data_IF_703991232890
#
_entry.id   IF_703991232890
#
_cell.length_a   1.000
_cell.length_b   1.000
_cell.length_c   1.000
_cell.angle_alpha   90.00
_cell.angle_beta   90.00
_cell.angle_gamma   90.00
#
_symmetry.space_group_name_H-M   'P 1'
#
loop_
_entity.id
_entity.type
_entity.pdbx_description
1 polymer ?
#
# COMPACT_ATOMS: atom_id res chain seq x y z
N UNK A 1 -11.19 0.27 5.81
CA UNK A 1 -11.08 0.35 4.40
C UNK A 1 -11.25 -0.74 3.70
N UNK A 2 -10.49 -1.52 2.97
CA UNK A 2 -10.20 -1.92 2.17
C UNK A 2 -11.19 -3.15 1.91
N UNK A 3 -11.92 -3.67 3.19
CA UNK A 3 -12.50 -4.55 2.98
C UNK A 3 -14.24 -4.02 2.03
N UNK A 4 -13.98 -2.55 3.06
CA UNK A 4 -15.36 -2.17 3.04
C UNK A 4 -15.46 -1.72 1.64
N UNK A 5 -14.44 -1.26 0.94
CA UNK A 5 -14.44 -1.29 -0.54
C UNK A 5 -14.17 -2.23 -1.27
N UNK A 6 -14.48 -3.27 -0.52
CA UNK A 6 -14.48 -4.57 -1.82
C UNK A 6 -13.33 -5.10 -2.02
N UNK A 7 -12.14 -5.13 -1.51
CA UNK A 7 -10.87 -5.19 -2.11
C UNK A 7 -10.38 -6.93 -1.44
N UNK A 8 -10.21 -7.77 -1.85
CA UNK A 8 -9.75 -8.49 -1.12
C UNK A 8 -7.98 -8.59 -1.00
N UNK A 9 -7.68 -9.61 -0.19
CA UNK A 9 -6.44 -9.41 0.03
C UNK A 9 -4.84 -9.18 -0.76
N UNK A 10 -5.50 -9.76 -2.30
CA UNK A 10 -3.97 -9.54 -3.24
C UNK A 10 -4.44 -8.10 -3.87
N UNK A 11 -6.25 -8.14 -4.36
CA UNK A 11 -6.67 -6.98 -4.81
C UNK A 11 -6.02 -5.65 -4.02
N UNK A 12 -5.89 -5.38 -3.26
CA UNK A 12 -4.76 -4.42 -2.11
C UNK A 12 -3.54 -4.76 -2.64
N UNK A 13 -3.29 -5.52 -2.57
CA UNK A 13 -1.32 -5.71 -3.21
C UNK A 13 -1.47 -5.21 -4.51
N UNK A 14 -2.34 -5.53 -5.41
CA UNK A 14 -2.48 -5.22 -6.90
C UNK A 14 -2.79 -3.40 -6.81
N UNK A 15 -3.81 -3.14 -6.25
CA UNK A 15 -3.89 -2.04 -6.86
C UNK A 15 -2.94 -0.97 -5.66
N UNK A 16 -2.11 -1.41 -4.26
CA UNK A 16 -1.48 -0.42 -4.05
C UNK A 16 0.16 -0.60 -4.65
N UNK A 17 0.81 -1.66 -5.19
CA UNK A 17 1.59 -1.77 -6.30
C UNK A 17 1.44 -0.87 -7.77
N UNK A 18 -0.12 -0.77 -7.91
CA UNK A 18 0.03 0.01 -8.91
C UNK A 18 0.10 1.41 -9.05
N UNK A 19 -0.12 2.02 -7.36
CA UNK A 19 0.42 3.34 -7.14
C UNK A 19 1.60 3.73 -7.47
N UNK A 20 2.53 2.35 -7.66
CA UNK A 20 4.09 2.56 -7.28
C UNK A 20 4.85 2.88 -6.27
N UNK A 21 3.92 2.59 -5.14
CA UNK A 21 4.28 2.93 -3.61
C UNK A 21 4.25 1.36 -3.43
N UNK A 22 3.70 0.75 -3.63
CA UNK A 22 3.65 -0.78 -2.95
C UNK A 22 4.41 -1.51 -3.40
N UNK A 23 4.94 -2.78 -2.60
CA UNK A 23 5.94 -3.98 -3.01
C UNK A 23 5.71 -4.30 -4.51
N UNK A 24 6.50 -4.53 -5.30
CA UNK A 24 6.93 -5.17 -6.09
C UNK A 24 6.20 -6.54 -6.43
N UNK A 25 6.16 -7.24 -7.64
CA UNK A 25 5.41 -8.33 -7.65
C UNK A 25 6.20 -9.65 -7.26
N UNK A 26 7.55 -9.65 -7.66
CA UNK A 26 8.20 -10.22 -7.26
C UNK A 26 8.67 -10.61 -5.44
N UNK A 27 8.36 -9.33 -4.81
CA UNK A 27 8.24 -9.47 -3.70
C UNK A 27 7.31 -10.03 -2.92
N UNK A 28 6.10 -9.60 -3.44
CA UNK A 28 4.74 -10.44 -3.29
C UNK A 28 4.79 -11.86 -3.39
N UNK A 29 5.35 -12.30 -3.94
CA UNK A 29 5.30 -13.79 -4.45
C UNK A 29 6.20 -14.22 -3.27
N UNK A 30 7.33 -13.63 -3.04
CA UNK A 30 8.34 -14.55 -1.77
C UNK A 30 8.04 -14.37 -0.49
N UNK A 31 7.59 -13.55 -0.37
CA UNK A 31 7.26 -12.99 1.17
C UNK A 31 6.04 -12.91 1.80
N UNK A 32 4.94 -12.94 0.76
CA UNK A 32 3.54 -13.32 1.02
C UNK A 32 2.59 -14.42 0.84
N UNK A 33 3.86 -15.46 0.15
CA UNK A 33 2.69 -16.62 0.02
C UNK A 33 1.78 -17.02 -1.63
N UNK A 34 1.98 -15.74 -2.27
CA UNK A 34 0.83 -15.72 -3.34
C UNK A 34 1.88 -16.09 -4.74
N UNK A 35 1.13 -16.49 -5.43
CA UNK A 35 1.43 -17.14 -6.62
C UNK A 35 1.21 -15.99 -7.83
N UNK A 36 2.09 -16.46 -9.09
CA UNK A 36 1.96 -15.05 -10.13
C UNK A 36 0.15 -15.96 -10.95
N UNK A 37 0.09 -17.02 -10.76
CA UNK A 37 -1.28 -16.98 -11.14
C UNK A 37 -2.26 -16.49 -10.51
N UNK A 38 -2.45 -16.37 -8.80
CA UNK A 38 -3.11 -15.97 -8.11
C UNK A 38 -3.31 -14.31 -8.34
N UNK A 39 -2.16 -13.77 -8.77
CA UNK A 39 -1.94 -12.64 -9.03
C UNK A 39 -2.60 -11.68 -10.50
N UNK A 40 -2.36 -12.66 -11.71
CA UNK A 40 -2.66 -12.43 -12.76
C UNK A 40 -4.58 -13.11 -13.00
N UNK A 41 -4.52 -14.01 -11.71
CA UNK A 41 -6.68 -13.62 -11.74
C UNK A 41 -7.16 -12.53 -10.95
N UNK A 42 -6.39 -11.96 -10.24
CA UNK A 42 -6.55 -10.83 -9.21
C UNK A 42 -6.40 -9.54 -9.67
N UNK A 43 -5.90 -9.23 -10.77
CA UNK A 43 -5.48 -8.31 -12.01
C UNK A 43 -6.63 -8.78 -12.96
N UNK A 44 -7.40 -9.88 -13.36
CA UNK A 44 -8.27 -10.25 -14.14
C UNK A 44 -9.71 -9.29 -13.85
N UNK A 45 -9.77 -9.74 -12.24
CA UNK A 45 -11.12 -9.03 -11.29
C UNK A 45 -11.24 -7.83 -11.40
N UNK A 46 -9.60 -7.02 -11.11
CA UNK A 46 -9.55 -5.50 -10.88
C UNK A 46 -10.22 -4.88 -12.17
N UNK A 47 -9.45 -5.27 -13.57
CA UNK A 47 -9.72 -5.14 -14.96
C UNK A 47 -11.06 -4.92 -15.21
N UNK A 48 -11.59 -6.18 -14.85
CA UNK A 48 -13.65 -6.27 -15.47
C UNK A 48 -14.20 -5.22 -14.24
N UNK A 49 -13.68 -4.83 -13.37
CA UNK A 49 -14.46 -3.93 -11.95
C UNK A 49 -13.64 -2.38 -12.94
N UNK A 50 -13.51 -2.59 -13.93
CA UNK A 50 -12.61 -1.11 -14.56
C UNK A 50 -11.99 -0.41 -13.57
N UNK A 51 -10.84 -0.86 -12.78
CA UNK A 51 -10.24 -0.19 -11.55
C UNK A 51 -8.33 -0.24 -12.13
N UNK A 52 -8.12 -1.70 -12.73
CA UNK A 52 -7.26 -1.11 -13.86
C UNK A 52 -6.98 -1.37 -15.06
N UNK A 53 -6.45 -0.60 -15.71
CA UNK A 53 -5.82 -0.22 -17.09
C UNK A 53 -5.39 -1.89 -17.60
N UNK A 54 -5.35 -2.00 -18.88
CA UNK A 54 -4.78 -2.90 -19.81
C UNK A 54 -3.21 -3.40 -19.49
N UNK A 55 -2.12 -2.25 -19.31
CA UNK A 55 -1.02 -2.02 -18.83
C UNK A 55 -0.99 -1.77 -17.21
N UNK A 56 -2.02 -2.23 -16.81
CA UNK A 56 -1.52 -2.44 -15.08
C UNK A 56 -1.72 -1.41 -14.38
N UNK A 57 -1.46 -0.28 -15.13
CA UNK A 57 -2.17 1.19 -13.94
C UNK A 57 -3.39 1.18 -13.56
N UNK A 58 -3.44 2.25 -12.52
CA UNK A 58 -4.83 2.12 -11.97
C UNK A 58 -5.53 2.98 -13.02
N UNK A 59 -6.68 2.86 -13.29
CA UNK A 59 -7.73 4.44 -13.79
C UNK A 59 -7.72 4.95 -13.22
N UNK A 60 -8.75 6.11 -13.59
CA UNK A 60 -9.03 7.24 -12.69
C UNK A 60 -9.95 6.71 -11.70
N UNK A 61 -11.05 5.72 -11.59
CA UNK A 61 -11.75 5.16 -10.97
C UNK A 61 -11.09 4.38 -9.62
N UNK A 62 -9.96 3.97 -9.91
CA UNK A 62 -8.65 2.90 -9.49
C UNK A 62 -8.38 4.04 -8.60
N UNK A 63 -7.50 5.16 -8.94
CA UNK A 63 -6.85 6.17 -8.49
C UNK A 63 -7.90 6.97 -7.25
N UNK A 64 -8.99 6.83 -7.70
CA UNK A 64 -9.95 7.51 -6.94
C UNK A 64 -10.23 6.70 -5.31
N UNK A 65 -10.76 5.27 -6.29
CA UNK A 65 -11.22 4.23 -5.39
C UNK A 65 -9.53 4.36 -3.85
N UNK A 66 -8.30 4.31 -4.34
CA UNK A 66 -7.49 4.10 -3.49
C UNK A 66 -7.48 5.20 -2.17
N UNK A 67 -7.40 6.99 -2.94
CA UNK A 67 -7.82 8.13 -2.09
C UNK A 67 -9.02 7.63 -1.32
N UNK A 68 -9.80 6.87 -1.40
CA UNK A 68 -10.99 6.86 -0.68
C UNK A 68 -10.71 6.22 0.90
N UNK A 69 -9.78 5.19 0.13
CA UNK A 69 -8.95 4.63 0.98
C UNK A 69 -8.71 4.46 2.34
N UNK A 70 -7.64 5.67 1.38
CA UNK A 70 -6.63 6.41 2.75
C UNK A 70 -7.02 7.13 3.60
N UNK A 71 -8.04 8.42 2.89
CA UNK A 71 -8.63 8.80 3.72
C UNK A 71 -9.93 8.43 4.78
N UNK A 72 -10.41 7.22 4.49
CA UNK A 72 -10.32 5.91 5.14
C UNK A 72 -9.67 5.97 6.39
N UNK A 73 -8.64 4.96 5.79
CA UNK A 73 -7.44 5.07 6.78
C UNK A 73 -7.01 6.06 7.68
N UNK A 74 -6.84 7.10 7.36
CA UNK A 74 -6.36 8.62 8.20
C UNK A 74 -7.17 8.83 8.84
N UNK A 75 -9.06 8.48 8.73
CA UNK A 75 -9.98 8.76 9.61
C UNK A 75 -10.30 7.61 11.12
N UNK A 76 -9.68 6.78 10.48
CA UNK A 76 -9.86 5.59 11.62
C UNK A 76 -8.47 5.20 12.47
N UNK A 77 -7.33 5.78 11.66
CA UNK A 77 -6.16 5.33 12.88
C UNK A 77 -5.95 7.20 13.50
N UNK A 78 -6.92 8.21 13.65
CA UNK A 78 -7.16 9.18 14.16
C UNK A 78 -6.70 9.25 15.54
N UNK A 79 -7.60 8.69 16.18
CA UNK A 79 -7.84 8.43 17.83
C UNK A 79 -6.73 8.75 18.98
N UNK A 80 -5.65 7.59 18.00
CA UNK A 80 -4.41 7.61 19.16
C UNK A 80 -3.17 8.99 18.98
N UNK A 81 -3.56 9.54 17.57
CA UNK A 81 -2.58 10.53 17.58
C UNK A 81 -3.61 12.06 18.66
N UNK A 82 -4.55 12.16 18.02
CA UNK A 82 -5.30 13.10 18.86
C UNK A 82 -5.20 12.94 20.69
N UNK A 83 -5.12 11.74 20.67
CA UNK A 83 -4.75 11.51 22.54
C UNK A 83 -3.53 12.02 22.49
N UNK A 84 -2.59 11.87 21.58
CA UNK A 84 -1.14 12.04 22.13
C UNK A 84 -0.81 13.66 21.83
N UNK A 85 -1.78 14.22 21.38
CA UNK A 85 -1.65 15.87 20.87
C UNK A 85 -0.44 16.20 20.23
N UNK A 86 -0.11 17.12 19.51
CA UNK A 86 0.79 17.81 18.34
C UNK A 86 2.28 17.60 18.85
N UNK A 87 2.39 17.64 19.85
CA UNK A 87 3.95 17.67 20.81
C UNK A 87 4.43 16.50 20.96
N UNK A 88 3.62 15.81 21.43
CA UNK A 88 3.98 14.33 21.93
C UNK A 88 4.02 13.69 20.01
N UNK A 89 2.72 13.61 19.24
CA UNK A 89 3.16 13.47 17.49
C UNK A 89 4.67 13.96 17.62
N UNK A 90 4.78 15.35 17.51
CA UNK A 90 5.92 15.41 16.69
C UNK A 90 6.98 15.08 17.63
N UNK A 91 7.22 14.45 18.66
CA UNK A 91 8.10 13.62 19.33
C UNK A 91 8.01 11.98 19.05
N UNK A 92 7.04 11.45 18.80
CA UNK A 92 6.82 10.46 17.87
C UNK A 92 7.19 10.00 16.75
N UNK A 93 7.32 11.13 15.88
CA UNK A 93 7.56 11.20 14.28
C UNK A 93 9.28 11.36 14.36
N UNK A 94 9.80 12.12 15.26
CA UNK A 94 11.18 12.03 15.66
C UNK A 94 11.86 11.09 15.95
N UNK A 95 11.42 10.26 16.67
CA UNK A 95 12.07 9.19 17.10
C UNK A 95 11.46 7.81 16.05
N UNK A 96 10.73 7.34 15.60
CA UNK A 96 10.51 6.41 14.87
C UNK A 96 11.10 6.90 13.33
N UNK A 97 11.36 8.12 12.83
CA UNK A 97 12.49 8.41 12.26
C UNK A 97 13.72 8.14 12.20
N UNK A 98 14.34 8.66 13.55
CA UNK A 98 15.55 8.01 14.20
C UNK A 98 15.89 6.34 13.58
N UNK A 99 15.08 5.32 13.80
CA UNK A 99 14.94 4.43 13.82
C UNK A 99 14.46 3.97 12.37
N UNK A 100 14.03 4.63 11.75
CA UNK A 100 13.80 3.92 10.49
C UNK A 100 14.79 4.57 9.41
N UNK A 101 16.04 5.69 9.75
CA UNK A 101 16.87 6.22 9.10
C UNK A 101 18.11 4.96 9.50
N UNK A 102 18.18 4.75 10.62
CA UNK A 102 19.12 3.76 11.21
C UNK A 102 19.05 2.31 10.40
N UNK A 103 17.49 1.89 10.03
CA UNK A 103 17.32 0.49 9.60
C UNK A 103 17.45 0.70 8.08
N UNK A 104 17.23 1.70 7.36
CA UNK A 104 17.31 2.15 6.05
C UNK A 104 19.32 1.96 5.81
N UNK A 105 19.98 2.26 6.78
CA UNK A 105 21.46 2.77 6.66
C UNK A 105 22.09 1.44 6.47
N UNK A 106 21.94 0.55 7.32
CA UNK A 106 21.85 -1.14 7.37
C UNK A 106 21.52 -1.47 6.54
N UNK A 107 21.10 -1.37 5.58
CA UNK A 107 20.40 -2.29 4.30
C UNK A 107 18.59 -2.98 4.93
N UNK A 108 17.85 -2.63 5.80
CA UNK A 108 17.20 -3.35 5.96
C UNK A 108 16.09 -2.98 5.03
N UNK A 109 16.04 -2.81 3.50
CA UNK A 109 14.83 -2.19 2.52
C UNK A 109 15.58 -2.37 1.06
N UNK A 110 15.80 -3.84 0.40
CA UNK A 110 16.16 -3.83 -0.99
C UNK A 110 15.69 -2.84 -1.94
N UNK A 111 16.26 -2.41 -2.77
CA UNK A 111 16.39 -1.47 -3.87
C UNK A 111 15.16 -1.82 -4.96
N UNK A 112 14.92 -3.14 -5.03
CA UNK A 112 14.29 -3.58 -5.94
C UNK A 112 12.51 -3.84 -5.12
N UNK A 113 12.60 -3.23 -3.55
CA UNK A 113 11.33 -3.65 -2.71
C UNK A 113 10.08 -3.08 -3.64
N UNK A 114 10.47 -1.99 -3.44
CA UNK A 114 9.09 -0.77 -3.56
C UNK A 114 9.25 -0.68 -5.44
N UNK A 115 7.70 -0.06 -5.80
CA UNK A 115 7.28 -0.02 -7.20
C UNK A 115 8.34 1.19 -8.33
N UNK A 116 7.72 1.36 -8.82
CA UNK A 116 8.24 2.64 -9.70
C UNK A 116 8.27 3.87 -8.83
N UNK A 117 9.58 4.38 -8.81
CA UNK A 117 9.67 6.06 -8.78
C UNK A 117 9.41 6.45 -9.59
#
# INVERSE_FOLDING_TARGET
ALMSAKLDGLEALVTHTATGRGMTPSWVFTTRGWTRQEWDAAVGRLRERGLLEADGELTERGVALREEIEAETDRLDRAPYEHLGAEDVRRLTELATGFARTAMAAGAYPADLIGKR
#
